data_IF_791666711153
#
_entry.id   IF_791666711153
#
_cell.length_a   1.000
_cell.length_b   1.000
_cell.length_c   1.000
_cell.angle_alpha   90.00
_cell.angle_beta   90.00
_cell.angle_gamma   90.00
#
_symmetry.space_group_name_H-M   'P 1'
#
loop_
_entity.id
_entity.type
_entity.pdbx_description
1 polymer ?
#
# COMPACT_ATOMS: atom_id res chain seq x y z
N UNK A 1 -3.27 -13.26 9.76
CA UNK A 1 -3.90 -14.21 8.90
C UNK A 1 -3.55 -14.12 8.10
N UNK A 2 -2.58 -14.68 7.49
CA UNK A 2 -1.11 -14.88 6.39
C UNK A 2 -1.10 -16.41 5.63
N UNK A 3 -1.94 -15.71 4.33
CA UNK A 3 -1.82 -17.43 3.16
C UNK A 3 -1.09 -18.00 3.36
N UNK A 4 -1.13 -19.58 3.76
CA UNK A 4 0.02 -20.42 3.56
C UNK A 4 -0.14 -21.46 2.37
N UNK A 5 -1.40 -20.98 1.68
CA UNK A 5 -1.25 -21.98 0.69
C UNK A 5 -1.60 -21.68 -0.94
N UNK A 6 -0.90 -22.34 -2.06
CA UNK A 6 -1.51 -21.92 -3.45
C UNK A 6 -2.76 -21.85 -3.94
N UNK A 7 -3.53 -22.17 -3.18
CA UNK A 7 -5.42 -22.80 -2.86
C UNK A 7 -5.92 -21.10 -3.37
N UNK A 8 -5.29 -20.37 -2.54
CA UNK A 8 -6.30 -19.28 -1.65
C UNK A 8 -6.03 -18.30 -3.34
N UNK A 9 -4.69 -18.25 -4.07
CA UNK A 9 -4.50 -17.44 -4.99
C UNK A 9 -5.29 -17.52 -5.76
N UNK A 10 -5.82 -18.98 -6.34
CA UNK A 10 -7.01 -19.34 -7.50
C UNK A 10 -7.80 -18.74 -7.08
N UNK A 11 -8.58 -18.33 -6.22
CA UNK A 11 -10.29 -17.89 -5.60
C UNK A 11 -9.89 -16.47 -5.49
N UNK A 12 -8.86 -15.59 -5.15
CA UNK A 12 -8.92 -14.33 -5.43
C UNK A 12 -8.51 -14.08 -7.11
N UNK A 13 -8.06 -14.80 -8.03
CA UNK A 13 -7.77 -14.77 -9.93
C UNK A 13 -9.17 -14.68 -10.03
N UNK A 14 -10.19 -15.24 -9.37
CA UNK A 14 -11.76 -15.48 -10.27
C UNK A 14 -12.15 -14.47 -10.37
N UNK A 15 -11.89 -13.25 -9.92
CA UNK A 15 -12.20 -11.95 -9.78
C UNK A 15 -11.97 -11.04 -11.09
N UNK A 16 -10.73 -11.78 -11.39
CA UNK A 16 -9.63 -10.62 -12.89
C UNK A 16 -10.63 -11.04 -14.18
N UNK A 17 -10.87 -9.96 -14.44
CA UNK A 17 -12.09 -10.11 -15.95
C UNK A 17 -11.23 -10.61 -16.68
N UNK A 18 -9.78 -10.41 -17.08
CA UNK A 18 -9.31 -11.45 -18.43
C UNK A 18 -8.52 -12.30 -18.49
N UNK A 19 -8.17 -12.58 -19.46
CA UNK A 19 -6.62 -13.66 -18.87
C UNK A 19 -5.64 -12.65 -19.01
N UNK A 20 -5.53 -11.85 -19.38
CA UNK A 20 -4.49 -10.76 -19.34
C UNK A 20 -4.05 -10.04 -17.89
N UNK A 21 -5.72 -10.06 -17.10
CA UNK A 21 -5.46 -9.33 -16.16
C UNK A 21 -4.73 -10.47 -14.87
N UNK A 22 -5.38 -11.78 -15.20
CA UNK A 22 -4.74 -12.91 -14.59
C UNK A 22 -3.33 -13.55 -14.94
N UNK A 23 -2.68 -12.68 -15.90
CA UNK A 23 -0.94 -12.52 -16.53
C UNK A 23 -0.56 -11.82 -15.21
N UNK A 24 -0.87 -10.59 -15.25
CA UNK A 24 -0.48 -9.53 -14.65
C UNK A 24 -0.62 -9.34 -13.09
N UNK A 25 -1.67 -10.11 -12.45
CA UNK A 25 -1.87 -10.61 -11.51
C UNK A 25 -0.43 -11.51 -11.08
N UNK A 26 -0.09 -12.39 -11.69
CA UNK A 26 0.93 -13.54 -11.61
C UNK A 26 2.15 -12.81 -11.41
N UNK A 27 2.50 -11.64 -12.57
CA UNK A 27 4.00 -10.81 -12.85
C UNK A 27 3.99 -10.26 -11.25
N UNK A 28 2.85 -9.13 -10.97
CA UNK A 28 2.80 -8.16 -9.72
C UNK A 28 3.16 -8.91 -8.88
N UNK A 29 3.05 -10.30 -8.42
CA UNK A 29 2.73 -11.43 -7.31
C UNK A 29 4.02 -11.60 -7.25
N UNK A 30 5.35 -12.14 -8.60
CA UNK A 30 6.37 -12.64 -8.09
C UNK A 30 7.48 -11.08 -8.25
N UNK A 31 6.95 -10.36 -8.56
CA UNK A 31 7.24 -8.66 -8.61
C UNK A 31 6.66 -7.31 -8.64
N UNK A 32 6.17 -7.09 -7.47
CA UNK A 32 5.39 -5.90 -6.71
C UNK A 32 5.75 -4.94 -7.75
N UNK A 33 6.90 -4.43 -8.09
CA UNK A 33 7.40 -3.73 -8.75
C UNK A 33 6.65 -3.11 -10.13
N UNK A 34 6.03 -4.25 -10.64
CA UNK A 34 5.52 -3.96 -12.11
C UNK A 34 3.79 -3.89 -12.18
N UNK A 35 3.57 -3.41 -10.70
CA UNK A 35 2.21 -2.89 -10.52
C UNK A 35 2.17 -1.46 -11.06
N UNK A 36 3.03 -0.85 -11.10
CA UNK A 36 3.04 0.35 -11.95
C UNK A 36 2.86 0.54 -13.41
N UNK A 37 3.41 -0.67 -14.02
CA UNK A 37 3.33 -0.82 -15.56
C UNK A 37 1.98 -1.27 -15.52
N UNK A 38 0.66 -1.60 -14.97
CA UNK A 38 0.15 -2.62 -15.13
C UNK A 38 -1.40 -1.80 -15.52
N UNK A 39 -2.21 -2.26 -15.66
CA UNK A 39 -3.32 -1.25 -16.55
C UNK A 39 -4.26 -0.62 -15.25
N UNK A 40 -4.40 0.61 -15.78
CA UNK A 40 -5.04 1.17 -14.18
C UNK A 40 -5.96 0.42 -13.41
N UNK A 41 -7.25 -0.49 -14.02
CA UNK A 41 -7.80 -1.04 -13.21
C UNK A 41 -7.36 -2.26 -12.42
N UNK A 42 -5.98 -2.63 -12.66
CA UNK A 42 -5.77 -3.38 -11.83
C UNK A 42 -5.48 -2.63 -10.27
N UNK A 43 -5.14 -1.54 -10.57
CA UNK A 43 -5.02 -0.79 -8.79
C UNK A 43 -6.26 -0.63 -8.58
N UNK A 44 -7.63 -0.98 -8.94
CA UNK A 44 -8.86 -1.34 -8.30
C UNK A 44 -8.72 -2.22 -7.50
N UNK A 45 -8.21 -3.84 -7.67
CA UNK A 45 -8.17 -4.69 -6.94
C UNK A 45 -7.23 -4.88 -6.28
N UNK A 46 -8.05 -4.70 -4.73
CA UNK A 46 -7.74 -4.40 -3.57
C UNK A 46 -6.84 -5.52 -2.58
N UNK A 47 -7.12 -6.80 -3.21
CA UNK A 47 -6.12 -7.42 -2.96
C UNK A 47 -4.72 -8.04 -3.14
N UNK A 48 -4.67 -7.34 -4.89
CA UNK A 48 -3.70 -7.48 -5.71
C UNK A 48 -2.05 -5.84 -4.95
N UNK A 49 -2.86 -5.05 -5.04
CA UNK A 49 -2.97 -3.86 -4.25
C UNK A 49 -1.93 -3.99 -2.93
N UNK A 50 -3.16 -4.55 -1.66
CA UNK A 50 -2.80 -4.32 -0.43
C UNK A 50 -1.32 -5.75 -0.63
N UNK A 51 -1.50 -6.76 -1.46
CA UNK A 51 -0.33 -7.61 -1.61
C UNK A 51 1.43 -7.18 -2.00
N UNK A 52 1.22 -6.37 -2.62
CA UNK A 52 2.52 -5.89 -3.43
C UNK A 52 2.63 -4.64 -2.09
N UNK A 53 1.58 -3.27 -1.98
CA UNK A 53 2.39 -2.40 -0.97
C UNK A 53 2.88 -2.58 0.24
N UNK A 54 1.94 -4.45 0.89
CA UNK A 54 2.93 -4.62 1.89
C UNK A 54 4.26 -5.84 1.76
N UNK A 55 4.17 -6.04 0.48
CA UNK A 55 5.99 -6.36 0.16
C UNK A 55 7.17 -4.98 -0.56
N UNK A 56 6.05 -4.22 -1.06
CA UNK A 56 7.08 -3.00 -1.41
C UNK A 56 6.31 -1.68 -1.68
N UNK A 57 6.46 -0.91 -0.09
CA UNK A 57 5.29 -0.06 0.37
C UNK A 57 5.57 1.15 -0.68
N UNK A 58 6.90 1.57 -1.19
CA UNK A 58 7.47 2.47 -1.85
C UNK A 58 6.27 2.36 -3.62
N UNK A 59 5.73 1.43 -3.68
CA UNK A 59 4.71 1.26 -4.90
C UNK A 59 3.75 2.33 -4.25
N UNK A 60 3.42 2.74 -3.33
CA UNK A 60 2.03 3.53 -2.97
C UNK A 60 2.42 4.82 -3.64
N UNK A 61 3.71 5.26 -4.05
CA UNK A 61 3.91 6.82 -4.85
C UNK A 61 3.35 6.75 -6.22
N UNK A 62 3.38 5.44 -7.24
CA UNK A 62 2.98 5.51 -8.12
C UNK A 62 2.13 4.90 -8.04
N UNK A 63 0.77 5.09 -7.36
CA UNK A 63 -0.36 4.39 -6.98
C UNK A 63 -1.06 5.54 -7.71
N UNK A 64 -2.53 5.53 -8.17
CA UNK A 64 -2.82 6.59 -8.22
C UNK A 64 -3.85 7.08 -6.93
N UNK A 65 -4.24 8.52 -7.15
CA UNK A 65 -5.04 9.59 -6.21
C UNK A 65 -5.60 8.96 -4.75
N UNK A 66 -6.40 7.98 -5.38
CA UNK A 66 -7.68 6.98 -4.84
C UNK A 66 -7.18 6.19 -3.97
N UNK A 67 -5.89 5.46 -4.49
CA UNK A 67 -5.50 4.25 -3.85
C UNK A 67 -4.68 4.92 -2.71
N UNK A 68 -3.69 5.81 -2.74
CA UNK A 68 -3.06 6.84 -1.65
C UNK A 68 -3.65 7.54 -0.87
N UNK A 69 -4.98 7.24 -1.14
CA UNK A 69 -6.04 8.05 0.27
C UNK A 69 -7.44 6.92 0.67
N UNK A 70 -6.00 5.84 0.42
CA UNK A 70 -7.01 4.89 1.04
C UNK A 70 -6.24 4.64 2.31
N UNK A 71 -7.47 4.63 3.49
CA UNK A 71 -6.69 4.66 4.81
C UNK A 71 -6.12 2.71 5.15
N UNK A 72 -6.74 2.08 4.70
CA UNK A 72 -6.09 0.31 4.69
C UNK A 72 -4.87 0.28 3.76
N UNK A 73 -4.69 1.03 2.78
CA UNK A 73 -3.38 0.87 2.10
C UNK A 73 -2.45 1.19 2.44
N UNK A 74 -2.75 2.24 2.68
CA UNK A 74 -1.53 3.45 3.63
C UNK A 74 -1.28 2.74 5.21
N UNK A 75 -1.97 2.05 5.74
CA UNK A 75 -1.86 1.20 6.62
C UNK A 75 -0.85 0.59 6.95
N UNK A 76 -1.06 -0.21 5.64
CA UNK A 76 -0.63 -1.63 5.06
C UNK A 76 1.23 -1.19 4.61
N UNK A 77 0.85 0.18 4.37
CA UNK A 77 2.21 0.22 3.76
C UNK A 77 3.29 0.93 4.90
N UNK A 78 2.67 1.58 5.65
CA UNK A 78 3.45 2.84 6.79
C UNK A 78 3.75 1.77 8.08
N UNK A 79 2.93 -0.03 8.23
CA UNK A 79 3.63 -0.80 9.33
C UNK A 79 4.27 -1.44 8.98
N UNK A 80 5.14 -1.08 7.96
CA UNK A 80 6.23 -2.20 7.64
C UNK A 80 7.21 -1.09 7.28
N UNK A 81 7.44 -0.14 6.48
CA UNK A 81 7.78 1.18 6.13
C UNK A 81 7.54 2.57 6.56
N UNK A 82 8.11 3.34 7.45
CA UNK A 82 7.47 4.10 8.10
C UNK A 82 7.66 5.05 7.31
N UNK A 83 9.14 5.26 6.25
CA UNK A 83 9.30 6.40 5.68
C UNK A 83 8.45 6.72 4.77
N UNK A 84 7.85 5.51 3.84
CA UNK A 84 6.63 5.80 3.28
C UNK A 84 5.40 7.03 3.85
N UNK A 85 5.39 7.41 4.96
CA UNK A 85 4.59 8.59 5.37
C UNK A 85 5.27 9.65 4.28
N UNK A 86 6.05 10.32 4.10
CA UNK A 86 6.88 10.86 3.45
C UNK A 86 6.30 11.35 1.81
N UNK A 87 5.74 9.55 1.66
CA UNK A 87 5.61 9.87 -0.03
C UNK A 87 4.08 10.22 0.26
N UNK A 88 3.13 9.64 1.17
CA UNK A 88 1.76 9.76 1.34
C UNK A 88 1.56 11.33 1.21
N UNK A 89 0.05 11.58 0.70
CA UNK A 89 -0.95 12.67 0.65
C UNK A 89 -0.54 13.54 2.03
N UNK A 90 -0.89 14.99 1.68
CA UNK A 90 -0.80 15.79 2.75
C UNK A 90 -2.15 15.25 4.00
N UNK A 91 -3.04 14.62 3.41
CA UNK A 91 -4.25 14.53 4.35
C UNK A 91 -4.13 12.88 5.03
N UNK A 92 -3.41 11.99 4.16
CA UNK A 92 -2.41 11.02 5.47
C UNK A 92 -1.35 11.35 6.09
N UNK A 93 -0.61 12.42 5.98
CA UNK A 93 0.25 12.99 6.62
C UNK A 93 -0.48 13.46 8.05
N UNK A 94 -1.93 13.67 8.18
CA UNK A 94 -2.31 14.38 8.94
C UNK A 94 -2.91 13.42 10.32
N UNK A 95 -3.44 12.07 9.16
CA UNK A 95 -3.96 11.04 9.91
C UNK A 95 -2.91 10.68 11.26
N UNK A 96 -3.77 10.64 12.50
CA UNK A 96 -2.67 10.30 13.93
C UNK A 96 -2.95 8.89 13.66
N UNK A 97 -3.21 7.70 13.61
CA UNK A 97 -3.37 6.51 13.29
C UNK A 97 -2.01 6.08 12.52
N UNK A 98 -2.45 6.76 11.02
CA UNK A 98 -0.89 6.39 10.23
C UNK A 98 0.17 7.11 10.47
N UNK A 99 0.20 8.09 10.74
CA UNK A 99 1.31 8.40 11.67
C UNK A 99 1.91 8.00 12.66
N UNK A 100 1.44 7.85 13.94
CA UNK A 100 1.50 6.55 15.09
C UNK A 100 2.26 5.45 14.00
N UNK A 101 1.85 4.63 13.60
CA UNK A 101 1.72 3.20 13.02
C UNK A 101 3.37 3.89 12.39
N UNK A 102 3.67 4.82 11.36
CA UNK A 102 4.80 4.74 10.74
C UNK A 102 5.86 5.23 11.70
N UNK A 103 5.67 5.97 12.77
CA UNK A 103 6.57 6.42 13.74
C UNK A 103 6.89 5.19 14.56
N UNK A 104 5.71 4.89 15.24
CA UNK A 104 6.28 2.92 15.80
C UNK A 104 7.43 2.23 15.12
N UNK A 105 7.13 2.30 13.71
CA UNK A 105 8.44 1.47 12.99
C UNK A 105 9.33 2.43 12.70
N UNK A 106 9.80 3.45 12.44
CA UNK A 106 10.80 4.51 12.33
C UNK A 106 10.30 5.51 13.22
N UNK A 107 10.73 5.96 14.28
CA UNK A 107 10.91 6.94 14.93
C UNK A 107 11.08 8.30 14.09
N UNK A 108 11.82 8.91 13.47
CA UNK A 108 12.10 9.52 12.53
C UNK A 108 11.22 9.96 11.48
N UNK A 109 9.87 9.29 11.28
CA UNK A 109 8.90 9.07 10.25
C UNK A 109 8.19 10.35 10.53
N UNK A 110 8.81 10.76 11.87
CA UNK A 110 7.56 11.87 12.53
C UNK A 110 7.91 13.17 11.42
N UNK A 111 8.93 13.23 11.10
CA UNK A 111 9.56 14.70 10.27
C UNK A 111 9.01 14.72 8.71
N UNK A 112 8.09 13.53 8.59
CA UNK A 112 6.96 13.43 7.46
C UNK A 112 5.91 13.86 7.80
N UNK A 113 5.13 13.91 8.80
CA UNK A 113 3.87 14.66 9.45
C UNK A 113 3.76 15.44 9.25
N UNK A 114 2.34 16.32 9.47
CA UNK A 114 1.88 17.38 8.97
C UNK A 114 2.58 18.08 10.23
N UNK A 115 2.67 19.81 10.18
CA UNK A 115 3.19 20.50 11.30
C UNK A 115 2.29 19.85 12.49
N UNK A 116 0.98 20.39 12.50
CA UNK A 116 -0.02 20.07 13.54
C UNK A 116 0.47 18.47 14.12
N UNK A 117 1.12 17.54 13.57
CA UNK A 117 1.34 16.42 14.26
C UNK A 117 2.72 16.07 14.63
N UNK A 118 3.51 17.04 14.34
CA UNK A 118 4.84 16.93 14.70
C UNK A 118 4.83 17.56 15.95
N UNK A 119 4.31 18.84 16.29
CA UNK A 119 4.34 19.44 17.11
C UNK A 119 3.12 19.11 18.45
N UNK A 120 2.31 17.70 17.96
CA UNK A 120 1.80 17.54 18.74
C UNK A 120 2.36 16.97 20.34
N UNK A 121 2.09 17.36 21.61
CA UNK A 121 2.72 17.00 22.76
C UNK A 121 1.42 15.93 23.60
N UNK A 122 0.54 15.37 23.06
CA UNK A 122 0.17 14.24 24.02
C UNK A 122 0.68 12.92 24.12
#
# INVERSE_FOLDING_TARGET
IYLKNQGDFRRAHAAAATREDKDWVLRVYQSPGLLRQAPPHLWQNRWLVLGAVKRQGSLLAAAPREVQQDPEVAMAAVRKYGRVLGMLPAMMKRDRHVVLAAVQQHGWALRFASEEMRNNRE
#
